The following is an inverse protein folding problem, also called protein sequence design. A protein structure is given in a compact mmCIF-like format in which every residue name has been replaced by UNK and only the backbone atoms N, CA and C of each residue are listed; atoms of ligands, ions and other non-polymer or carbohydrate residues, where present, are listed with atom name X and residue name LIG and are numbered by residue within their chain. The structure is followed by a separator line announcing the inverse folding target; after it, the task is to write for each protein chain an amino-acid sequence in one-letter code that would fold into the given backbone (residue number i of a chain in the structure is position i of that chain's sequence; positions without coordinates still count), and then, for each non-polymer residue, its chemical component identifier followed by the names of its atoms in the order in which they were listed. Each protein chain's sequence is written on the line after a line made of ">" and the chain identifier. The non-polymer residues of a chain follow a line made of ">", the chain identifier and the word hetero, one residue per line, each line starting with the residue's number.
data_IF_347780891011
#
_entry.id   IF_347780891011
#
_cell.length_a   1.000
_cell.length_b   1.000
_cell.length_c   1.000
_cell.angle_alpha   90.00
_cell.angle_beta   90.00
_cell.angle_gamma   90.00
#
_symmetry.space_group_name_H-M   'P 1'
#
loop_
_entity.id
_entity.type
_entity.pdbx_description
1 polymer ?
#
# COMPACT_ATOMS: atom_id res chain seq x y z
N UNK A 1 10.64 -27.70 17.34
CA UNK A 1 9.87 -26.87 16.06
C UNK A 1 9.72 -25.76 16.15
N UNK A 2 10.73 -24.98 15.22
CA UNK A 2 10.94 -23.60 15.24
C UNK A 2 9.41 -23.13 14.47
N UNK A 3 8.65 -21.95 15.08
CA UNK A 3 7.11 -21.91 14.57
C UNK A 3 7.96 -21.23 13.58
N UNK A 4 7.14 -21.25 11.66
CA UNK A 4 7.85 -20.56 11.05
C UNK A 4 7.04 -19.32 11.18
N UNK A 5 7.89 -18.07 11.24
CA UNK A 5 7.21 -16.75 11.49
C UNK A 5 6.91 -16.55 9.78
N UNK A 6 5.56 -16.37 9.80
CA UNK A 6 4.71 -15.80 8.58
C UNK A 6 5.07 -14.17 8.30
N UNK A 7 5.33 -13.61 7.62
CA UNK A 7 4.97 -12.41 7.15
C UNK A 7 4.29 -12.55 6.15
N UNK A 8 2.93 -11.17 6.22
CA UNK A 8 2.16 -10.90 5.07
C UNK A 8 2.21 -9.59 5.00
N UNK A 9 1.74 -8.74 3.98
CA UNK A 9 1.65 -7.66 3.70
C UNK A 9 0.27 -7.26 3.13
N UNK A 10 -0.45 -6.12 3.04
CA UNK A 10 -1.74 -5.72 3.01
C UNK A 10 -1.83 -4.25 1.85
N UNK A 11 -2.10 -4.06 1.02
CA UNK A 11 -1.83 -3.04 -0.21
C UNK A 11 -3.04 -2.18 0.02
N UNK A 12 -4.06 -1.40 0.02
CA UNK A 12 -5.30 -0.63 0.02
C UNK A 12 -4.93 0.52 -1.30
N UNK A 13 -5.49 0.51 -2.22
CA UNK A 13 -5.48 1.56 -3.22
C UNK A 13 -6.79 2.90 -3.14
N UNK A 14 -7.30 3.38 -2.16
CA UNK A 14 -7.61 4.25 -2.13
C UNK A 14 -8.01 5.57 -2.98
N UNK A 15 -9.09 5.77 -3.45
CA UNK A 15 -9.02 7.13 -4.68
C UNK A 15 -8.34 8.42 -3.38
N UNK A 16 -8.23 8.65 -2.81
CA UNK A 16 -7.34 9.97 -1.68
C UNK A 16 -5.79 9.00 -1.47
N UNK A 17 -5.57 8.37 -0.83
CA UNK A 17 -4.45 7.53 -0.38
C UNK A 17 -4.38 6.34 -0.23
N UNK A 18 -3.12 5.96 -0.53
CA UNK A 18 -3.02 4.25 -0.58
C UNK A 18 -1.98 3.91 0.76
N UNK A 19 -2.80 2.87 1.32
CA UNK A 19 -1.61 2.47 2.95
C UNK A 19 -1.34 0.98 2.60
N UNK A 20 -0.13 0.86 3.07
CA UNK A 20 0.71 -0.38 3.14
C UNK A 20 0.69 -0.77 4.34
N UNK A 21 0.15 -1.92 4.86
CA UNK A 21 0.29 -2.80 6.56
C UNK A 21 1.33 -4.30 6.21
N UNK A 22 2.53 -4.35 6.88
CA UNK A 22 3.45 -5.49 7.08
C UNK A 22 3.33 -5.71 8.44
N UNK A 23 2.73 -7.08 8.33
CA UNK A 23 2.23 -8.21 9.74
C UNK A 23 3.71 -9.39 9.63
N UNK A 24 4.01 -9.62 10.64
CA UNK A 24 4.20 -10.95 11.09
C UNK A 24 3.60 -11.74 12.31
N UNK A 25 3.31 -13.09 11.85
CA UNK A 25 2.74 -13.90 12.96
C UNK A 25 3.37 -14.44 13.68
N UNK A 26 3.87 -14.28 15.22
CA UNK A 26 4.41 -14.84 15.64
C UNK A 26 3.59 -16.01 16.95
N UNK A 27 3.42 -17.04 17.01
CA UNK A 27 2.47 -18.29 18.11
C UNK A 27 1.36 -17.51 18.10
N UNK A 28 0.19 -17.50 17.07
CA UNK A 28 -0.76 -16.94 16.71
C UNK A 28 -1.27 -15.94 16.99
N UNK A 29 0.02 -15.01 17.44
CA UNK A 29 0.40 -13.61 17.65
C UNK A 29 0.45 -12.56 16.46
N UNK A 30 -0.52 -11.62 16.15
CA UNK A 30 0.15 -10.39 14.79
C UNK A 30 1.00 -9.19 15.33
N UNK A 31 2.44 -9.59 14.52
CA UNK A 31 3.40 -8.04 15.07
C UNK A 31 3.21 -7.42 14.19
N UNK A 32 2.45 -5.70 13.67
CA UNK A 32 2.72 -5.06 13.31
C UNK A 32 4.63 -4.21 12.96
N UNK A 33 4.81 -4.51 11.74
CA UNK A 33 6.16 -4.11 11.34
C UNK A 33 6.90 -3.13 10.78
N UNK A 34 5.46 -2.84 9.29
CA UNK A 34 5.45 -1.46 9.00
C UNK A 34 3.93 -1.23 8.72
N UNK A 35 3.48 0.03 9.02
CA UNK A 35 2.61 0.87 8.13
C UNK A 35 2.84 2.18 7.51
N UNK A 36 2.26 2.19 6.32
CA UNK A 36 2.55 3.53 5.41
C UNK A 36 1.10 3.70 5.00
N UNK A 37 1.07 5.15 5.00
CA UNK A 37 -0.18 6.04 4.34
C UNK A 37 0.69 6.81 3.68
N UNK A 38 0.06 7.17 2.17
CA UNK A 38 0.62 7.83 1.50
C UNK A 38 -0.78 8.86 0.61
N UNK A 39 -0.61 10.00 0.64
CA UNK A 39 -1.73 10.54 -0.09
C UNK A 39 -1.38 10.68 -1.37
N UNK A 40 -2.24 10.07 -2.33
CA UNK A 40 -2.29 9.95 -3.92
C UNK A 40 -2.87 10.62 -4.91
N UNK A 41 -4.44 11.02 -3.94
CA UNK A 41 -5.45 12.08 -4.69
C UNK A 41 -5.74 11.27 -6.21
N UNK A 42 -5.99 10.16 -6.30
CA UNK A 42 -6.06 9.73 -7.22
C UNK A 42 -7.53 10.47 -8.14
N UNK A 43 -8.16 10.83 -7.83
CA UNK A 43 -9.84 10.85 -7.52
C UNK A 43 -9.82 12.40 -8.20
N UNK A 44 -8.66 13.33 -7.99
CA UNK A 44 -8.39 14.65 -8.21
C UNK A 44 -7.82 14.98 -9.67
N UNK A 45 -7.47 13.67 -10.13
CA UNK A 45 -7.32 13.08 -11.40
C UNK A 45 -8.07 12.16 -12.74
N UNK A 46 -9.20 12.22 -12.15
CA UNK A 46 -10.14 11.65 -12.65
C UNK A 46 -11.15 12.54 -14.01
N UNK A 47 -11.39 12.78 -15.22
CA UNK A 47 -12.36 13.13 -16.02
C UNK A 47 -13.42 12.36 -16.17
N UNK A 48 -14.59 12.89 -16.84
CA UNK A 48 -16.21 12.93 -16.88
C UNK A 48 -16.22 10.99 -17.04
N UNK A 49 -15.18 10.19 -17.41
CA UNK A 49 -15.23 8.99 -18.46
C UNK A 49 -14.45 8.09 -17.07
N UNK A 50 -14.43 8.36 -15.76
CA UNK A 50 -13.62 7.90 -15.13
C UNK A 50 -12.25 7.58 -15.17
N UNK A 51 -11.43 8.43 -16.38
CA UNK A 51 -10.08 7.89 -16.76
C UNK A 51 -9.26 8.66 -15.84
N UNK A 52 -8.08 8.14 -15.39
CA UNK A 52 -7.28 9.23 -14.62
C UNK A 52 -6.01 9.63 -15.96
N UNK A 53 -5.62 11.47 -15.44
CA UNK A 53 -4.88 11.66 -15.67
C UNK A 53 -3.03 11.16 -15.32
N UNK A 54 -2.56 11.35 -16.68
CA UNK A 54 -1.25 10.91 -16.16
C UNK A 54 -0.37 11.08 -15.38
N UNK A 55 -0.26 12.53 -14.61
CA UNK A 55 -0.05 12.75 -13.39
C UNK A 55 -0.83 11.87 -12.18
N UNK A 56 -2.09 11.92 -12.44
CA UNK A 56 -2.53 11.22 -11.27
C UNK A 56 -1.72 9.75 -10.84
N UNK A 57 -1.82 8.93 -11.88
CA UNK A 57 -0.55 7.83 -12.50
C UNK A 57 0.13 7.46 -11.64
N UNK A 58 0.98 8.94 -12.86
CA UNK A 58 2.43 8.94 -11.88
C UNK A 58 2.42 8.94 -10.13
N UNK A 59 1.67 9.79 -9.40
CA UNK A 59 1.87 9.95 -8.09
C UNK A 59 1.39 7.86 -7.72
N UNK A 60 0.68 7.49 -8.04
CA UNK A 60 0.21 6.04 -7.83
C UNK A 60 1.46 5.38 -7.76
N UNK A 61 2.50 5.12 -9.07
CA UNK A 61 3.37 4.35 -8.93
C UNK A 61 4.25 4.79 -8.29
N UNK A 62 4.76 5.89 -8.09
CA UNK A 62 5.57 6.49 -7.07
C UNK A 62 5.89 6.09 -5.46
N UNK A 63 4.18 6.26 -5.59
CA UNK A 63 3.84 5.69 -3.85
C UNK A 63 3.77 3.93 -3.97
N UNK A 64 3.72 3.30 -5.14
CA UNK A 64 3.39 1.67 -5.33
C UNK A 64 5.22 1.76 -5.19
N UNK A 65 6.04 2.24 -6.01
CA UNK A 65 7.52 2.34 -5.50
C UNK A 65 8.21 2.45 -4.56
N UNK A 66 8.06 3.23 -3.19
CA UNK A 66 7.77 3.23 -1.97
C UNK A 66 7.49 1.67 -1.21
N UNK A 67 6.47 1.73 -1.69
CA UNK A 67 5.95 0.66 -1.21
C UNK A 67 7.12 -0.85 -1.67
N UNK A 68 7.29 -1.19 -2.56
CA UNK A 68 8.16 -2.08 -3.05
C UNK A 68 9.55 -2.00 -2.17
N UNK A 69 9.95 -1.01 -2.09
CA UNK A 69 11.27 -0.88 -1.15
C UNK A 69 11.26 -1.18 0.54
N UNK A 70 10.00 -1.67 0.73
CA UNK A 70 9.93 -1.89 1.94
C UNK A 70 9.22 -3.45 2.17
N UNK A 71 9.32 -4.06 1.23
CA UNK A 71 8.30 -5.46 0.89
C UNK A 71 10.05 -6.63 1.00
#
# INVERSE_FOLDING_TARGET
>A
MGSTSSLYAAIDLGSNSFHMLVVREVAGSIQTLTRIKRKVRLAAGLNSENALSNEAMERGWQCLRLFAERL
#
